data_IF_812005687066
#
_entry.id   IF_812005687066
#
_cell.length_a   1.000
_cell.length_b   1.000
_cell.length_c   1.000
_cell.angle_alpha   90.00
_cell.angle_beta   90.00
_cell.angle_gamma   90.00
#
_symmetry.space_group_name_H-M   'P 1'
#
loop_
_entity.id
_entity.type
_entity.pdbx_description
1 polymer ?
#
# COMPACT_ATOMS: atom_id res chain seq x y z
N UNK A 1 -6.25 4.34 0.29
CA UNK A 1 -5.58 3.80 1.58
C UNK A 1 -5.84 3.60 2.60
N UNK A 2 -6.21 4.63 3.49
CA UNK A 2 -7.07 4.72 4.59
C UNK A 2 -8.04 3.42 5.16
N UNK A 3 -8.83 3.38 3.97
CA UNK A 3 -9.86 2.66 3.54
C UNK A 3 -9.73 1.37 3.34
N UNK A 4 -8.72 1.31 2.82
CA UNK A 4 -8.02 -0.40 2.55
C UNK A 4 -7.08 -1.03 3.81
N UNK A 5 -6.80 -0.32 4.58
CA UNK A 5 -6.12 -0.54 6.15
C UNK A 5 -6.93 -1.25 6.59
N UNK A 6 -8.26 -0.30 6.86
CA UNK A 6 -9.15 -0.51 7.54
C UNK A 6 -9.97 -1.83 7.71
N UNK A 7 -9.98 -2.00 6.65
CA UNK A 7 -10.48 -3.42 5.54
C UNK A 7 -9.72 -4.29 5.96
N UNK A 8 -8.75 -4.35 5.74
CA UNK A 8 -7.69 -5.71 6.26
C UNK A 8 -7.91 -6.33 8.02
N UNK A 9 -7.69 -4.81 8.33
CA UNK A 9 -7.75 -4.81 9.98
C UNK A 9 -9.05 -5.83 10.48
N UNK A 10 -10.30 -5.28 9.56
CA UNK A 10 -11.48 -6.17 10.69
C UNK A 10 -11.59 -7.56 9.81
N UNK A 11 -11.13 -7.41 8.41
CA UNK A 11 -11.32 -9.27 7.86
C UNK A 11 -10.46 -10.16 8.41
N UNK A 12 -9.02 -9.95 9.16
CA UNK A 12 -8.15 -10.86 9.63
C UNK A 12 -8.52 -10.74 11.15
N UNK A 13 -9.11 -9.41 12.02
CA UNK A 13 -9.69 -9.80 13.19
C UNK A 13 -10.45 -10.80 13.14
N UNK A 14 -11.60 -10.12 12.17
CA UNK A 14 -13.20 -10.80 12.00
C UNK A 14 -12.79 -12.87 11.62
N UNK A 15 -11.88 -13.02 10.98
CA UNK A 15 -11.31 -14.44 10.60
C UNK A 15 -10.91 -15.17 12.17
N UNK A 16 -10.11 -14.09 12.69
CA UNK A 16 -9.55 -14.99 14.24
C UNK A 16 -10.22 -15.05 14.98
N UNK A 17 -11.77 -13.83 15.28
CA UNK A 17 -12.46 -14.31 16.15
C UNK A 17 -13.56 -15.86 15.47
N UNK A 18 -14.03 -15.67 14.21
CA UNK A 18 -14.29 -16.49 13.93
C UNK A 18 -13.75 -18.04 13.84
N UNK A 19 -12.61 -17.84 13.95
CA UNK A 19 -12.32 -19.37 14.58
C UNK A 19 -11.71 -19.44 15.72
N UNK A 20 -11.86 -18.53 16.79
CA UNK A 20 -11.81 -18.77 17.79
C UNK A 20 -13.61 -19.45 18.56
N UNK A 21 -14.67 -18.54 17.89
CA UNK A 21 -15.61 -18.79 17.86
C UNK A 21 -16.18 -20.10 16.84
N UNK A 22 -14.91 -20.85 16.38
CA UNK A 22 -15.97 -22.39 15.74
C UNK A 22 -16.31 -23.39 16.52
N UNK A 23 -16.37 -22.59 18.15
CA UNK A 23 -17.36 -23.65 18.76
C UNK A 23 -18.74 -23.19 18.96
N UNK A 24 -19.05 -22.33 17.86
CA UNK A 24 -20.36 -21.72 18.07
C UNK A 24 -21.55 -21.91 17.17
N UNK A 25 -20.82 -21.39 15.60
CA UNK A 25 -22.21 -21.91 14.27
C UNK A 25 -20.87 -21.45 13.09
N UNK A 26 -21.37 -22.85 12.24
CA UNK A 26 -20.27 -22.93 11.08
C UNK A 26 -21.03 -21.75 9.91
N UNK A 27 -21.60 -20.91 10.15
CA UNK A 27 -21.90 -19.96 9.05
C UNK A 27 -21.58 -18.73 9.10
N UNK A 28 -20.81 -18.83 10.97
CA UNK A 28 -19.88 -17.17 10.81
C UNK A 28 -18.70 -17.31 10.38
N UNK A 29 -18.05 -18.54 10.01
CA UNK A 29 -16.68 -19.31 9.31
C UNK A 29 -16.86 -18.74 8.39
N UNK A 30 -18.34 -19.36 7.21
CA UNK A 30 -18.02 -19.05 6.22
C UNK A 30 -18.22 -17.35 5.25
N UNK A 31 -18.94 -16.91 5.87
CA UNK A 31 -18.93 -14.87 6.15
C UNK A 31 -17.90 -15.19 6.28
N UNK A 32 -16.74 -15.01 7.15
CA UNK A 32 -15.46 -14.46 7.43
C UNK A 32 -14.47 -14.55 6.70
N UNK A 33 -14.24 -16.23 5.88
CA UNK A 33 -13.63 -16.49 4.68
C UNK A 33 -14.20 -15.61 4.04
N UNK A 34 -15.29 -15.35 3.38
CA UNK A 34 -15.85 -14.85 2.31
C UNK A 34 -15.23 -13.38 1.97
N UNK A 35 -15.37 -12.62 2.93
CA UNK A 35 -14.42 -11.73 3.48
C UNK A 35 -13.26 -11.17 3.19
N UNK A 36 -12.38 -12.19 3.88
CA UNK A 36 -10.61 -12.52 3.98
C UNK A 36 -10.63 -12.51 2.45
N UNK A 37 -11.28 -13.11 1.30
CA UNK A 37 -11.24 -13.52 0.38
C UNK A 37 -11.05 -11.84 -0.52
N UNK A 38 -12.58 -11.83 -0.43
CA UNK A 38 -12.61 -10.40 -1.04
C UNK A 38 -11.54 -9.13 -0.79
N UNK A 39 -11.11 -9.12 0.50
CA UNK A 39 -10.54 -8.33 1.02
C UNK A 39 -9.02 -8.30 0.23
N UNK A 40 -8.59 -9.93 -0.38
CA UNK A 40 -7.09 -10.28 0.11
C UNK A 40 -7.76 -9.26 -2.03
N UNK A 41 -8.44 -10.05 -2.47
CA UNK A 41 -8.63 -9.62 -3.86
C UNK A 41 -8.20 -7.73 -3.77
N UNK A 42 -9.15 -6.65 -3.42
CA UNK A 42 -8.27 -5.42 -3.27
C UNK A 42 -7.66 -5.09 -2.91
N UNK A 43 -6.49 -5.60 -2.00
CA UNK A 43 -5.39 -5.63 -2.06
C UNK A 43 -4.42 -5.74 -2.65
N UNK A 44 -4.74 -7.18 -3.29
CA UNK A 44 -3.72 -7.42 -4.49
C UNK A 44 -3.37 -6.11 -5.86
N UNK A 45 -5.07 -5.58 -6.38
CA UNK A 45 -4.94 -4.33 -7.11
C UNK A 45 -4.85 -3.37 -6.40
N UNK A 46 -4.38 -3.05 -4.97
CA UNK A 46 -3.76 -2.01 -4.84
C UNK A 46 -2.13 -1.93 -4.90
N UNK A 47 -1.79 -3.37 -4.50
CA UNK A 47 -0.61 -3.47 -4.45
C UNK A 47 0.16 -3.42 -5.99
N UNK A 48 -0.82 -4.14 -6.66
CA UNK A 48 -0.09 -4.14 -8.56
C UNK A 48 0.21 -2.30 -9.02
N UNK A 49 -0.86 -1.64 -8.47
CA UNK A 49 -0.63 -0.08 -8.62
C UNK A 49 0.09 0.59 -8.14
N UNK A 50 0.65 0.16 -6.81
CA UNK A 50 1.71 1.08 -6.25
C UNK A 50 3.03 0.41 -6.72
N UNK A 51 2.91 -0.87 -6.97
CA UNK A 51 4.23 -1.60 -8.05
C UNK A 51 4.34 -1.19 -9.53
N UNK A 52 3.43 -0.54 -10.18
CA UNK A 52 3.36 0.46 -11.39
C UNK A 52 3.77 1.15 -11.41
N UNK A 53 3.53 2.21 -10.25
CA UNK A 53 3.53 3.76 -9.93
C UNK A 53 5.21 3.38 -9.72
N UNK A 54 5.62 2.77 -8.88
CA UNK A 54 7.01 2.77 -8.55
C UNK A 54 8.28 2.62 -9.87
N UNK A 55 7.50 1.73 -10.86
CA UNK A 55 8.23 1.21 -11.81
C UNK A 55 8.40 2.63 -13.20
N UNK A 56 6.71 3.09 -13.07
CA UNK A 56 7.03 4.31 -13.89
C UNK A 56 8.00 5.59 -13.28
N UNK A 57 7.87 5.89 -11.73
CA UNK A 57 8.82 6.85 -11.36
C UNK A 57 10.55 6.12 -11.88
N UNK A 58 10.61 5.05 -11.42
CA UNK A 58 12.10 4.78 -11.54
C UNK A 58 12.03 4.86 -13.33
N UNK A 59 11.45 4.55 -14.37
CA UNK A 59 11.78 4.96 -15.62
C UNK A 59 12.06 6.17 -16.47
N UNK A 60 11.16 7.20 -15.27
CA UNK A 60 10.76 8.62 -16.02
C UNK A 60 12.47 9.20 -15.12
N UNK A 61 13.22 9.16 -13.95
CA UNK A 61 14.35 9.33 -13.83
C UNK A 61 15.26 8.86 -14.35
N UNK A 62 15.21 7.44 -14.96
CA UNK A 62 16.33 7.50 -16.03
C UNK A 62 16.21 8.03 -17.01
N UNK A 63 15.02 8.31 -17.92
CA UNK A 63 14.56 9.08 -18.60
C UNK A 63 15.25 10.52 -19.02
N UNK A 64 15.29 10.97 -18.11
CA UNK A 64 16.04 11.93 -17.34
C UNK A 64 17.14 12.24 -17.71
N UNK A 65 17.99 11.20 -16.70
CA UNK A 65 19.71 10.68 -16.58
C UNK A 65 19.55 10.78 -18.29
N UNK A 66 19.36 9.96 -19.28
CA UNK A 66 19.05 9.94 -21.04
C UNK A 66 19.52 10.80 -21.61
N UNK A 67 18.43 11.63 -21.43
CA UNK A 67 18.26 13.03 -22.28
C UNK A 67 19.60 14.04 -21.38
N UNK A 68 19.71 13.39 -20.30
CA UNK A 68 21.09 14.79 -19.98
C UNK A 68 22.22 14.32 -20.52
N UNK A 69 22.44 13.03 -20.75
CA UNK A 69 23.75 12.69 -21.14
C UNK A 69 23.84 13.44 -22.96
N UNK A 70 22.90 12.90 -23.34
CA UNK A 70 22.24 13.44 -24.92
C UNK A 70 22.34 14.69 -24.99
N UNK A 71 22.07 15.53 -24.14
CA UNK A 71 22.52 17.25 -23.89
C UNK A 71 23.61 17.25 -23.91
N UNK A 72 24.48 16.65 -23.06
CA UNK A 72 25.94 17.22 -22.69
C UNK A 72 26.63 16.30 -23.71
N UNK A 73 26.65 15.20 -24.71
CA UNK A 73 27.58 15.14 -25.72
C UNK A 73 26.79 15.30 -27.05
N UNK A 74 25.88 15.21 -27.18
CA UNK A 74 25.27 15.53 -28.62
C UNK A 74 25.59 16.80 -29.16
N UNK A 75 25.80 16.78 -30.16
CA UNK A 75 25.81 17.88 -31.63
C UNK A 75 25.16 18.15 -32.32
N UNK A 76 24.05 18.32 -31.64
CA UNK A 76 22.02 18.66 -31.86
C UNK A 76 22.39 20.62 -32.01
N UNK A 77 21.16 20.42 -32.68
CA UNK A 77 21.06 22.41 -32.85
C UNK A 77 20.59 23.11 -31.56
N UNK A 78 21.60 24.02 -31.08
CA UNK A 78 21.26 24.66 -29.86
C UNK A 78 19.69 24.80 -29.20
N UNK A 79 18.75 24.92 -30.50
CA UNK A 79 17.31 25.37 -30.04
C UNK A 79 16.94 23.78 -29.40
N UNK A 80 16.94 22.84 -29.94
CA UNK A 80 16.68 21.32 -29.65
C UNK A 80 17.18 20.76 -28.49
N UNK A 81 18.95 21.52 -27.90
CA UNK A 81 18.95 21.36 -27.09
C UNK A 81 18.66 21.89 -25.57
N UNK A 82 18.32 22.99 -26.04
CA UNK A 82 17.76 24.12 -24.65
C UNK A 82 16.35 23.23 -24.74
N UNK A 83 15.44 22.90 -25.48
CA UNK A 83 14.00 22.36 -25.17
C UNK A 83 14.57 21.02 -24.53
N UNK A 84 15.26 20.07 -24.77
CA UNK A 84 15.56 18.75 -24.49
C UNK A 84 16.01 19.01 -22.49
N UNK A 85 16.67 19.90 -22.46
CA UNK A 85 17.39 20.48 -21.10
C UNK A 85 16.33 20.67 -20.15
N UNK A 86 15.44 21.80 -20.74
CA UNK A 86 14.27 22.68 -19.81
C UNK A 86 13.12 21.22 -19.34
N UNK A 87 13.04 19.92 -20.11
CA UNK A 87 12.45 19.12 -20.11
C UNK A 87 12.90 17.81 -19.13
N UNK A 88 14.09 17.73 -19.44
CA UNK A 88 15.12 16.84 -18.48
C UNK A 88 15.17 17.90 -16.69
N UNK A 89 14.78 19.08 -16.79
CA UNK A 89 14.89 19.22 -15.59
C UNK A 89 13.82 19.58 -15.19
N UNK A 90 12.65 19.60 -15.58
CA UNK A 90 10.97 19.78 -15.41
C UNK A 90 10.84 18.29 -14.90
N UNK A 91 11.27 17.25 -15.42
CA UNK A 91 11.47 15.44 -15.05
C UNK A 91 12.21 15.22 -13.72
N UNK A 92 13.22 15.65 -13.91
CA UNK A 92 14.39 15.89 -12.35
C UNK A 92 13.29 16.71 -11.10
N UNK A 93 13.16 17.95 -11.20
CA UNK A 93 12.60 19.03 -10.12
C UNK A 93 11.01 18.56 -9.64
N UNK A 94 10.59 17.92 -10.94
CA UNK A 94 8.55 17.27 -10.78
C UNK A 94 8.92 16.15 -10.80
N UNK A 95 10.06 15.24 -10.70
CA UNK A 95 9.82 14.01 -10.64
C UNK A 95 8.57 13.42 -10.50
N UNK A 96 7.10 12.89 -11.97
CA UNK A 96 6.04 12.10 -11.63
C UNK A 96 6.27 11.11 -10.16
N UNK A 97 6.26 11.58 -8.74
CA UNK A 97 5.61 10.80 -7.89
C UNK A 97 4.05 10.49 -7.97
N UNK A 98 4.21 9.31 -8.85
CA UNK A 98 2.68 9.21 -8.34
C UNK A 98 1.96 9.08 -7.08
N UNK A 99 1.59 10.35 -6.29
CA UNK A 99 1.09 10.82 -5.39
C UNK A 99 -0.39 10.81 -5.17
N UNK A 100 -0.69 10.43 -4.56
CA UNK A 100 -2.54 10.85 -4.61
C UNK A 100 -2.76 12.12 -3.50
N UNK A 101 -1.71 12.98 -3.71
CA UNK A 101 -1.84 14.13 -3.27
C UNK A 101 -1.30 14.19 -1.32
N UNK A 102 -1.66 13.25 -0.84
CA UNK A 102 -1.67 13.03 0.59
C UNK A 102 -0.49 12.17 0.72
N UNK A 103 -0.05 11.10 0.05
CA UNK A 103 1.25 10.29 0.36
C UNK A 103 1.85 10.22 -1.03
N UNK A 104 3.42 9.85 -0.91
CA UNK A 104 3.80 9.35 -2.12
C UNK A 104 3.32 7.89 -2.03
N UNK A 105 3.75 7.68 -3.23
CA UNK A 105 3.30 5.46 -3.18
C UNK A 105 4.87 4.98 -3.02
N UNK A 106 5.61 5.09 -2.05
CA UNK A 106 7.22 4.68 -1.57
C UNK A 106 6.75 3.50 -1.02
N UNK A 107 8.10 2.63 -0.86
CA UNK A 107 7.89 1.11 -0.25
C UNK A 107 7.95 1.80 1.03
N UNK A 108 8.38 2.89 1.32
CA UNK A 108 8.39 3.14 3.01
C UNK A 108 6.94 2.93 3.68
N UNK A 109 6.28 4.04 2.73
CA UNK A 109 4.45 4.18 3.52
C UNK A 109 4.10 2.53 3.43
N UNK A 110 4.44 1.57 2.65
CA UNK A 110 3.97 0.19 2.60
C UNK A 110 4.74 -0.42 4.16
N UNK A 111 5.68 -0.04 4.12
CA UNK A 111 6.36 -0.81 5.56
C UNK A 111 5.99 -0.28 6.96
N UNK A 112 5.28 1.19 6.76
CA UNK A 112 4.72 1.91 7.56
C UNK A 112 3.07 1.27 7.67
N UNK A 113 2.39 1.01 6.96
CA UNK A 113 0.97 0.70 7.22
C UNK A 113 1.12 -0.74 7.48
N UNK A 114 2.19 -2.07 7.02
CA UNK A 114 2.16 -3.28 7.64
C UNK A 114 2.43 -2.94 9.12
N UNK A 115 3.38 -2.30 9.36
CA UNK A 115 3.58 -1.93 11.05
C UNK A 115 2.11 -2.13 12.01
N UNK A 116 1.77 -0.58 11.36
CA UNK A 116 0.58 -0.01 12.22
C UNK A 116 -0.72 -1.41 11.95
N UNK A 117 -0.57 -1.75 11.00
CA UNK A 117 -1.71 -2.85 10.54
C UNK A 117 -1.39 -4.18 11.79
N UNK A 118 -0.46 -4.66 12.06
CA UNK A 118 0.12 -5.31 12.86
C UNK A 118 -0.04 -4.79 14.72
N UNK A 119 0.28 -3.38 14.69
CA UNK A 119 -0.01 -3.06 15.86
C UNK A 119 -1.07 -2.88 16.10
N UNK A 120 -2.48 -2.19 15.49
CA UNK A 120 -3.71 -2.24 15.70
C UNK A 120 -4.25 -4.21 15.68
N UNK A 121 -3.69 -4.61 15.36
CA UNK A 121 -4.42 -6.03 15.49
C UNK A 121 -4.17 -6.54 16.75
N UNK A 122 -2.98 -6.41 17.56
CA UNK A 122 -2.01 -6.76 18.69
C UNK A 122 -3.01 -6.15 19.54
N UNK A 123 -3.50 -4.86 19.45
CA UNK A 123 -4.68 -3.98 20.18
C UNK A 123 -6.38 -4.98 20.28
N UNK A 124 -6.44 -5.02 19.24
CA UNK A 124 -7.77 -5.70 19.39
C UNK A 124 -7.84 -7.12 19.48
N UNK A 125 -6.84 -7.67 19.70
CA UNK A 125 -6.59 -9.55 20.10
C UNK A 125 -6.15 -9.24 21.58
N UNK A 126 -6.12 -8.16 22.45
CA UNK A 126 -5.53 -7.99 23.62
C UNK A 126 -7.34 -7.77 23.88
N UNK A 127 -7.71 -7.18 23.81
CA UNK A 127 -8.96 -6.32 24.21
C UNK A 127 -10.08 -7.26 23.95
N UNK A 128 -10.01 -8.77 23.00
CA UNK A 128 -11.20 -9.59 22.92
C UNK A 128 -10.90 -10.43 23.91
N UNK A 129 -9.21 -11.31 23.92
CA UNK A 129 -9.08 -11.78 25.33
C UNK A 129 -9.46 -11.20 26.76
N UNK A 130 -9.39 -10.38 26.99
CA UNK A 130 -9.96 -9.14 28.08
C UNK A 130 -11.29 -9.43 28.38
N UNK A 131 -11.90 -9.97 27.21
CA UNK A 131 -13.39 -9.81 27.27
C UNK A 131 -14.20 -11.13 27.61
N UNK A 132 -13.41 -12.22 26.86
CA UNK A 132 -13.47 -13.47 26.86
C UNK A 132 -13.04 -14.25 28.25
N UNK A 133 -12.06 -13.54 29.07
CA UNK A 133 -11.61 -13.85 30.09
C UNK A 133 -12.67 -13.77 31.50
N UNK A 134 -13.04 -12.07 30.74
CA UNK A 134 -14.23 -11.91 32.04
C UNK A 134 -15.60 -12.71 32.10
N UNK A 135 -15.91 -13.13 30.97
CA UNK A 135 -17.20 -14.32 30.92
C UNK A 135 -16.72 -15.93 30.92
N UNK A 136 -15.52 -15.77 31.51
CA UNK A 136 -15.04 -17.13 32.32
C UNK A 136 -15.44 -16.94 33.94
N UNK A 137 -14.52 -16.11 34.18
CA UNK A 137 -14.80 -15.54 35.48
C UNK A 137 -16.30 -15.26 36.17
N UNK A 138 -17.27 -15.15 35.43
CA UNK A 138 -18.83 -14.38 35.38
C UNK A 138 -19.93 -16.01 35.65
N UNK A 139 -19.12 -17.36 35.46
CA UNK A 139 -19.81 -18.27 35.75
C UNK A 139 -19.29 -19.45 36.95
#
# INVERSE_FOLDING_TARGET
MGCAFMFILFAVFGLIHAYAAVTANPDTFKVAMGNVLFSGFFQSFLFQLLVYSNRLNYECKRCSVIIQKVVSYGQYDRTILKECRHFSLQLMHHAPSVSCGMFDFDWELCYTMAGSITTYLVILLQFDFANLKMQVETI
#
